data_IF_774886641948
#
_entry.id   IF_774886641948
#
_cell.length_a   1.000
_cell.length_b   1.000
_cell.length_c   1.000
_cell.angle_alpha   90.00
_cell.angle_beta   90.00
_cell.angle_gamma   90.00
#
_symmetry.space_group_name_H-M   'P 1'
#
loop_
_entity.id
_entity.type
_entity.pdbx_description
1 polymer ?
#
# COMPACT_ATOMS: atom_id res chain seq x y z
N UNK A 1 -6.12 9.70 11.46
CA UNK A 1 -4.65 9.20 11.06
C UNK A 1 -5.31 7.72 10.59
N UNK A 2 -4.62 7.18 9.63
CA UNK A 2 -4.94 6.35 9.07
C UNK A 2 -4.70 4.66 8.87
N UNK A 3 -3.59 5.01 10.10
CA UNK A 3 -2.78 3.59 10.56
C UNK A 3 -3.33 3.48 12.01
N UNK A 4 -3.69 2.25 12.76
CA UNK A 4 -3.78 2.60 14.41
C UNK A 4 -2.03 2.71 15.03
N UNK A 5 -2.06 2.89 15.92
CA UNK A 5 -0.86 2.75 16.88
C UNK A 5 -0.31 1.57 17.39
N UNK A 6 -1.30 0.56 17.47
CA UNK A 6 -0.82 -1.29 17.69
C UNK A 6 -0.61 -1.59 16.98
N UNK A 7 -0.09 -0.66 15.68
CA UNK A 7 1.41 -1.44 14.73
C UNK A 7 2.36 -1.66 15.63
N UNK A 8 2.97 -0.78 16.62
CA UNK A 8 3.57 -0.76 17.30
C UNK A 8 4.28 -1.55 17.50
N UNK A 9 3.12 -2.40 18.55
CA UNK A 9 3.12 -4.02 19.55
C UNK A 9 3.11 -4.72 18.65
N UNK A 10 2.72 -4.96 17.12
CA UNK A 10 2.44 -6.07 16.33
C UNK A 10 3.67 -5.99 15.43
N UNK A 11 4.47 -5.08 14.92
CA UNK A 11 5.98 -5.53 14.33
C UNK A 11 7.18 -5.47 14.60
N UNK A 12 8.19 -6.00 14.14
CA UNK A 12 9.47 -5.94 14.73
C UNK A 12 9.96 -4.68 14.53
N UNK A 13 9.69 -3.67 13.29
CA UNK A 13 10.24 -2.49 13.09
C UNK A 13 9.03 -1.88 12.45
N UNK A 14 8.57 -0.84 12.39
CA UNK A 14 7.91 0.66 12.22
C UNK A 14 8.16 2.31 12.13
N UNK A 15 8.04 2.04 10.70
CA UNK A 15 8.55 3.81 10.37
C UNK A 15 7.25 4.59 10.06
N UNK A 16 7.05 5.21 11.14
CA UNK A 16 6.02 6.70 10.14
C UNK A 16 6.12 7.16 9.04
N UNK A 17 5.46 7.21 7.78
CA UNK A 17 5.38 7.96 6.17
C UNK A 17 4.50 8.73 6.21
N UNK A 18 4.65 9.67 5.85
CA UNK A 18 3.52 10.54 5.46
C UNK A 18 3.06 10.04 4.13
N UNK A 19 1.76 9.99 3.90
CA UNK A 19 1.34 9.73 2.34
C UNK A 19 1.84 10.58 1.15
N UNK A 20 2.77 11.45 1.36
CA UNK A 20 3.93 12.21 0.08
C UNK A 20 5.35 11.42 0.39
N UNK A 21 5.63 10.85 1.22
CA UNK A 21 6.37 10.47 1.10
C UNK A 21 7.16 9.12 0.49
N UNK A 22 6.99 9.00 -0.79
CA UNK A 22 7.42 7.68 -1.27
C UNK A 22 8.83 6.81 -1.67
N UNK A 23 9.56 7.81 -1.71
CA UNK A 23 11.30 7.79 -1.74
C UNK A 23 11.91 7.20 -0.23
N UNK A 24 10.82 8.11 0.70
CA UNK A 24 11.27 7.71 2.29
C UNK A 24 10.81 6.34 2.18
N UNK A 25 9.71 5.66 2.42
CA UNK A 25 9.48 4.57 2.03
C UNK A 25 10.12 3.50 1.44
N UNK A 26 10.78 3.90 0.04
CA UNK A 26 11.45 3.13 -0.95
C UNK A 26 12.66 2.91 0.10
N UNK A 27 13.14 4.00 0.00
CA UNK A 27 14.53 3.96 0.67
C UNK A 27 14.66 2.99 2.57
N UNK A 28 13.61 2.86 2.80
CA UNK A 28 14.05 2.38 4.40
C UNK A 28 13.23 0.87 4.18
N UNK A 29 12.87 0.22 2.77
CA UNK A 29 12.80 -0.92 2.51
C UNK A 29 14.02 -1.86 1.96
N UNK A 30 14.64 -0.66 1.30
CA UNK A 30 15.93 -0.91 0.07
C UNK A 30 17.08 -0.81 1.27
N UNK A 31 17.24 -0.52 2.40
CA UNK A 31 18.23 -1.00 3.48
C UNK A 31 17.67 -1.79 4.34
N UNK A 32 16.34 -2.47 4.80
CA UNK A 32 16.23 -3.89 5.15
C UNK A 32 15.90 -5.14 4.38
N UNK A 33 16.45 -4.12 2.76
CA UNK A 33 16.33 -5.97 2.04
C UNK A 33 15.15 -6.10 1.73
N UNK A 34 14.59 -5.46 1.58
CA UNK A 34 12.49 -5.82 1.55
C UNK A 34 12.09 -6.28 -0.13
N UNK A 35 11.97 -7.72 -0.23
CA UNK A 35 11.95 -7.75 -1.73
C UNK A 35 10.18 -7.43 -1.77
N UNK A 36 9.44 -7.99 -0.69
CA UNK A 36 8.14 -7.87 -0.89
C UNK A 36 7.05 -7.10 0.08
N UNK A 37 6.08 -6.42 -0.53
CA UNK A 37 5.40 -5.62 0.04
C UNK A 37 3.90 -5.99 0.33
N UNK A 38 3.68 -5.73 1.33
CA UNK A 38 2.02 -5.46 1.07
C UNK A 38 1.07 -4.37 1.19
N UNK A 39 -0.05 -3.53 0.86
CA UNK A 39 -1.02 -2.68 1.15
C UNK A 39 -2.19 -3.33 1.80
N UNK A 40 -2.52 -3.05 3.13
CA UNK A 40 -3.77 -3.20 4.23
C UNK A 40 -4.12 -2.19 4.86
N UNK A 41 -4.87 -2.19 4.69
CA UNK A 41 -5.61 -0.66 5.64
C UNK A 41 -6.50 0.18 4.37
N UNK A 42 -7.10 1.18 5.05
CA UNK A 42 -8.14 1.73 3.99
C UNK A 42 -7.34 3.06 3.91
N UNK A 43 -7.01 3.61 2.25
CA UNK A 43 -6.76 4.64 2.25
C UNK A 43 -7.56 5.64 1.48
N UNK A 44 -7.58 6.80 2.18
CA UNK A 44 -8.75 7.74 1.25
C UNK A 44 -7.80 8.78 0.16
N UNK A 45 -8.87 8.70 -0.94
CA UNK A 45 -8.34 9.28 -1.94
C UNK A 45 -7.86 10.62 -2.07
N UNK A 46 -9.13 11.46 -1.31
CA UNK A 46 -8.73 12.69 -1.21
C UNK A 46 -6.95 12.96 -0.37
N UNK A 47 -7.30 12.19 0.50
CA UNK A 47 -5.66 12.42 1.37
C UNK A 47 -4.50 12.14 0.70
N UNK A 48 -4.86 11.70 -0.19
CA UNK A 48 -3.38 11.14 -1.22
C UNK A 48 -2.97 12.57 -2.21
N UNK A 49 -4.08 13.37 -2.47
CA UNK A 49 -4.39 14.81 -3.32
C UNK A 49 -4.40 15.75 -2.12
N UNK A 50 -4.94 15.77 -0.97
CA UNK A 50 -5.08 16.42 -0.20
C UNK A 50 -3.46 17.11 0.82
N UNK A 51 -2.49 18.18 0.79
CA UNK A 51 -1.94 18.90 1.65
C UNK A 51 -0.66 18.08 2.15
N UNK A 52 -0.52 17.12 1.61
CA UNK A 52 0.90 16.13 1.81
C UNK A 52 1.90 16.49 1.40
N UNK A 53 3.24 16.99 1.73
CA UNK A 53 4.15 17.37 0.53
C UNK A 53 4.77 16.13 -0.08
N UNK A 54 4.38 16.47 -1.37
CA UNK A 54 4.78 14.78 -2.31
C UNK A 54 6.38 15.33 -2.14
N UNK A 55 7.18 14.15 -2.07
CA UNK A 55 8.50 14.41 -2.13
C UNK A 55 8.58 14.21 -3.58
N UNK A 56 9.92 14.07 -4.48
CA UNK A 56 10.29 14.46 -5.78
C UNK A 56 9.59 13.00 -6.18
N UNK A 57 9.76 11.92 -5.80
CA UNK A 57 9.78 10.32 -6.18
C UNK A 57 8.29 10.52 -6.56
N UNK A 58 7.61 10.79 -5.35
CA UNK A 58 5.89 10.28 -5.33
C UNK A 58 5.33 11.81 -6.61
N UNK A 59 6.13 13.17 -6.80
CA UNK A 59 5.69 13.71 -7.49
C UNK A 59 5.50 13.19 -9.24
N UNK A 60 7.16 12.86 -9.52
CA UNK A 60 7.50 12.02 -10.31
C UNK A 60 6.80 11.28 -11.07
N UNK A 61 6.25 10.11 -9.72
CA UNK A 61 4.96 9.28 -10.34
C UNK A 61 3.95 9.46 -10.83
N UNK A 62 3.33 10.98 -9.81
CA UNK A 62 2.11 11.06 -10.22
C UNK A 62 1.95 12.25 -11.38
N UNK A 63 2.60 12.56 -12.07
CA UNK A 63 2.82 13.32 -13.08
C UNK A 63 3.22 12.68 -14.41
N UNK A 64 3.56 11.16 -14.44
CA UNK A 64 3.30 9.95 -15.02
C UNK A 64 2.10 8.87 -14.94
N UNK A 65 0.85 9.48 -14.32
CA UNK A 65 -0.25 9.00 -13.90
C UNK A 65 -0.69 8.89 -15.67
N UNK A 66 -1.74 8.11 -15.92
CA UNK A 66 -2.55 8.49 -17.32
C UNK A 66 -4.12 9.10 -16.87
N UNK A 67 -4.26 8.94 -15.56
CA UNK A 67 -5.23 9.33 -14.53
C UNK A 67 -5.15 9.68 -13.58
N UNK A 68 -5.89 10.47 -12.79
CA UNK A 68 -6.09 10.98 -11.28
C UNK A 68 -7.07 9.69 -10.92
N UNK A 69 -6.89 8.85 -10.85
CA UNK A 69 -8.15 8.04 -10.07
C UNK A 69 -7.05 6.70 -9.01
N UNK A 70 -8.12 6.30 -8.27
CA UNK A 70 -7.44 5.07 -7.57
C UNK A 70 -6.91 3.93 -7.67
N UNK A 71 -7.02 3.57 -9.40
CA UNK A 71 -6.92 2.07 -9.89
C UNK A 71 -5.09 2.35 -10.65
N UNK A 72 -5.22 3.49 -11.22
CA UNK A 72 -3.48 4.24 -11.73
C UNK A 72 -2.81 4.55 -10.71
N UNK A 73 -3.27 5.29 -9.32
CA UNK A 73 -2.34 5.67 -8.16
C UNK A 73 -1.32 4.48 -7.79
N UNK A 74 -2.63 3.09 -7.19
CA UNK A 74 -1.90 1.77 -7.08
C UNK A 74 -1.13 1.34 -7.84
N UNK A 75 -1.51 1.38 -9.12
CA UNK A 75 -0.99 0.83 -10.15
C UNK A 75 0.63 1.47 -9.82
N UNK A 76 0.43 2.93 -9.96
CA UNK A 76 1.78 3.60 -9.85
C UNK A 76 2.89 3.38 -9.00
N UNK A 77 2.88 3.22 -7.65
CA UNK A 77 2.90 2.94 -6.61
C UNK A 77 3.73 1.36 -6.51
N UNK A 78 3.26 0.16 -7.21
CA UNK A 78 3.47 -0.92 -7.50
C UNK A 78 4.59 -1.04 -8.55
N UNK A 79 4.52 0.45 -9.21
CA UNK A 79 5.35 0.38 -10.68
C UNK A 79 6.94 0.82 -10.06
N UNK A 80 6.56 1.95 -9.01
CA UNK A 80 7.82 2.77 -8.69
C UNK A 80 8.73 1.47 -7.73
N UNK A 81 8.05 0.82 -6.78
CA UNK A 81 8.30 0.06 -6.34
C UNK A 81 9.12 -1.39 -6.77
N UNK A 82 8.05 -1.91 -7.75
CA UNK A 82 9.33 -2.90 -9.11
C UNK A 82 10.25 -2.50 -9.50
N UNK A 83 10.25 -1.08 -10.05
CA UNK A 83 11.33 -0.63 -10.59
C UNK A 83 12.88 -0.51 -9.65
N UNK A 84 12.75 -1.01 -8.42
CA UNK A 84 13.66 -1.41 -7.13
C UNK A 84 13.80 -2.93 -6.72
N UNK A 85 13.08 -3.62 -7.46
CA UNK A 85 13.45 -4.83 -6.64
C UNK A 85 12.20 -5.26 -5.87
N UNK A 86 11.25 -4.79 -5.71
CA UNK A 86 10.36 -4.62 -4.48
C UNK A 86 9.05 -5.04 -4.90
N UNK A 87 8.58 -6.30 -4.99
CA UNK A 87 7.16 -6.61 -5.42
C UNK A 87 6.20 -6.57 -4.46
N UNK A 88 5.11 -5.69 -5.08
CA UNK A 88 3.91 -5.80 -4.46
C UNK A 88 2.91 -6.54 -4.76
N UNK A 89 3.03 -7.23 -3.41
CA UNK A 89 1.81 -9.12 -3.79
C UNK A 89 0.88 -8.61 -3.15
N UNK A 90 -0.05 -9.55 -3.23
CA UNK A 90 -1.64 -9.84 -3.16
C UNK A 90 -2.03 -9.41 -1.78
N UNK A 91 -2.89 -8.78 -1.22
CA UNK A 91 -2.96 -8.54 0.30
C UNK A 91 -3.86 -9.69 0.97
N UNK A 92 -4.65 -10.78 -0.04
CA UNK A 92 -4.82 -12.03 0.72
C UNK A 92 -4.30 -12.95 0.67
N UNK A 93 -3.01 -12.77 0.61
CA UNK A 93 -1.54 -13.90 0.49
C UNK A 93 -1.34 -14.87 1.98
N UNK A 94 -1.76 -13.96 2.81
CA UNK A 94 -1.27 -14.75 4.25
C UNK A 94 -3.33 -14.84 5.12
N UNK A 95 -4.30 -14.46 4.00
CA UNK A 95 -5.68 -14.31 4.68
C UNK A 95 -6.38 -15.67 3.72
N UNK A 96 -5.66 -16.70 2.97
CA UNK A 96 -6.90 -17.28 1.96
C UNK A 96 -7.91 -18.34 3.06
N UNK A 97 -7.86 -19.21 4.06
CA UNK A 97 -7.69 -19.28 4.90
C UNK A 97 -8.75 -18.78 5.61
N UNK A 98 -9.14 -17.28 5.46
CA UNK A 98 -9.95 -16.12 5.98
C UNK A 98 -10.85 -15.74 5.19
N UNK A 99 -11.02 -16.58 3.70
CA UNK A 99 -11.85 -16.13 2.90
C UNK A 99 -12.84 -16.63 2.96
N UNK A 100 -14.48 -15.91 2.55
CA UNK A 100 -15.25 -16.69 2.44
C UNK A 100 -15.05 -17.51 1.01
N UNK A 101 -15.70 -18.97 1.25
CA UNK A 101 -15.36 -19.79 -0.02
C UNK A 101 -16.61 -19.51 -0.77
N UNK A 102 -16.19 -19.95 -2.19
CA UNK A 102 -17.90 -20.00 -3.02
C UNK A 102 -18.70 -20.63 -2.50
N UNK A 103 -19.83 -20.00 -2.56
CA UNK A 103 -21.08 -20.74 -2.49
C UNK A 103 -21.99 -20.25 -0.82
N UNK A 104 -23.17 -21.16 -0.80
CA UNK A 104 -23.82 -20.53 0.29
C UNK A 104 -23.50 -20.84 1.76
N UNK A 105 -22.46 -20.38 2.04
CA UNK A 105 -22.44 -19.74 3.70
C UNK A 105 -23.29 -19.81 4.86
N UNK A 106 -24.61 -19.69 4.67
CA UNK A 106 -25.33 -19.78 5.88
C UNK A 106 -26.13 -20.98 5.37
N UNK A 107 -27.41 -21.47 6.36
CA UNK A 107 -28.41 -22.58 6.46
C UNK A 107 -29.42 -21.88 5.27
N UNK A 108 -30.04 -20.87 5.02
CA UNK A 108 -30.78 -20.02 4.34
C UNK A 108 -30.38 -19.99 2.89
N UNK A 109 -30.96 -20.49 1.79
CA UNK A 109 -30.48 -20.23 0.34
C UNK A 109 -31.25 -18.76 -0.17
N UNK A 110 -30.25 -17.94 -0.84
CA UNK A 110 -31.30 -17.09 -1.55
C UNK A 110 -32.06 -17.31 -2.01
#
# INVERSE_FOLDING_TARGET
>A
EETDPLIESAADDVVWVGIGQLGKMISRFKSQGVEKAIMAGQVKHIQIFSGALPDARMLKMLWNLPKRNTDALIGGVASELAKEGIELIDSTCFLQDSLAPAGVLTKRKP
#
